data_IF_339005941445
#
_entry.id   IF_339005941445
#
_cell.length_a   1.000
_cell.length_b   1.000
_cell.length_c   1.000
_cell.angle_alpha   90.00
_cell.angle_beta   90.00
_cell.angle_gamma   90.00
#
_symmetry.space_group_name_H-M   'P 1'
#
loop_
_entity.id
_entity.type
_entity.pdbx_description
1 polymer ?
#
# COMPACT_ATOMS: atom_id res chain seq x y z
N UNK A 1 18.65 -8.29 -19.72
CA UNK A 1 17.03 -8.37 -19.20
C UNK A 1 16.64 -7.28 -18.55
N UNK A 2 15.36 -6.34 -18.89
CA UNK A 2 14.69 -5.04 -18.39
C UNK A 2 14.49 -5.19 -17.42
N UNK A 3 14.21 -5.68 -16.50
CA UNK A 3 12.63 -6.27 -15.47
C UNK A 3 13.43 -6.37 -14.46
N UNK A 4 13.36 -6.48 -12.68
CA UNK A 4 13.42 -6.76 -11.55
C UNK A 4 12.56 -7.43 -10.98
N UNK A 5 12.73 -8.54 -10.18
CA UNK A 5 11.78 -8.75 -9.45
C UNK A 5 12.27 -8.90 -7.85
N UNK A 6 11.85 -8.44 -7.10
CA UNK A 6 11.88 -8.03 -5.79
C UNK A 6 10.96 -8.58 -4.28
N UNK A 7 11.36 -9.22 -3.29
CA UNK A 7 11.07 -9.75 -2.55
C UNK A 7 11.00 -8.97 -1.06
N UNK A 8 11.42 -7.70 -0.90
CA UNK A 8 11.42 -7.20 -0.01
C UNK A 8 10.49 -6.98 1.13
N UNK A 9 9.40 -7.16 1.10
CA UNK A 9 8.41 -7.38 1.96
C UNK A 9 7.87 -6.00 2.66
N UNK A 10 8.23 -4.78 2.23
CA UNK A 10 8.02 -3.44 2.73
C UNK A 10 8.76 -3.16 4.08
N UNK A 11 10.09 -2.90 4.06
CA UNK A 11 11.15 -3.18 4.95
C UNK A 11 11.28 -1.38 4.93
N UNK A 12 10.76 -1.40 6.64
CA UNK A 12 10.23 0.48 6.92
C UNK A 12 10.30 0.77 9.01
N UNK A 13 10.77 1.68 8.82
CA UNK A 13 11.04 1.72 10.34
C UNK A 13 9.98 1.79 11.52
N UNK A 14 8.86 1.82 11.00
CA UNK A 14 7.52 2.13 11.66
C UNK A 14 6.70 3.49 11.21
N UNK A 15 5.86 3.29 11.06
CA UNK A 15 4.66 4.75 11.02
C UNK A 15 5.14 5.91 12.10
N UNK A 16 5.67 5.42 13.43
CA UNK A 16 6.01 6.47 13.91
C UNK A 16 7.14 7.20 13.86
N UNK A 17 8.61 6.40 13.69
CA UNK A 17 9.54 6.82 13.37
C UNK A 17 9.61 7.81 12.23
N UNK A 18 8.47 7.55 10.82
CA UNK A 18 8.31 8.01 9.46
C UNK A 18 7.76 9.51 10.40
N UNK A 19 6.85 9.43 10.96
CA UNK A 19 6.01 10.79 11.47
C UNK A 19 6.96 11.43 12.22
N UNK A 20 8.10 11.26 13.23
CA UNK A 20 8.53 12.20 13.33
C UNK A 20 9.67 12.97 12.70
N UNK A 21 10.44 12.10 11.40
CA UNK A 21 11.09 12.65 9.89
C UNK A 21 10.17 13.07 9.19
N UNK A 22 9.15 12.90 9.00
CA UNK A 22 8.17 14.22 8.99
C UNK A 22 8.35 15.68 9.23
N UNK A 23 8.36 15.17 10.79
CA UNK A 23 8.42 16.69 11.52
C UNK A 23 9.51 17.33 11.36
N UNK A 24 10.40 16.42 11.51
CA UNK A 24 11.99 17.29 11.26
C UNK A 24 11.67 18.10 10.04
N UNK A 25 11.38 17.51 8.93
CA UNK A 25 11.93 17.71 7.31
C UNK A 25 10.44 19.28 7.19
N UNK A 26 9.45 18.99 8.06
CA UNK A 26 9.17 20.67 7.85
C UNK A 26 9.41 20.97 9.02
N UNK A 27 9.98 21.32 9.76
CA UNK A 27 10.36 22.13 11.11
C UNK A 27 11.71 22.77 10.53
N UNK A 28 12.29 21.79 9.53
CA UNK A 28 13.77 22.39 8.72
C UNK A 28 13.19 23.88 7.66
N UNK A 29 12.06 23.66 7.39
CA UNK A 29 11.55 24.89 6.73
C UNK A 29 11.61 24.06 5.36
N UNK A 30 11.26 22.60 4.59
CA UNK A 30 11.22 22.38 3.46
C UNK A 30 9.88 22.73 2.56
N UNK A 31 10.16 23.32 1.57
CA UNK A 31 8.78 23.89 0.86
C UNK A 31 8.14 22.32 -0.13
N UNK A 32 9.10 21.08 0.01
CA UNK A 32 8.91 20.40 -0.83
C UNK A 32 7.26 19.29 -0.20
N UNK A 33 6.46 19.15 -0.45
CA UNK A 33 4.95 18.33 -0.31
C UNK A 33 5.57 16.74 -0.08
N UNK A 34 5.07 16.61 1.34
CA UNK A 34 5.52 14.91 1.75
C UNK A 34 4.11 14.41 1.62
N UNK A 35 4.34 13.29 0.86
CA UNK A 35 2.78 12.20 0.81
C UNK A 35 3.56 11.37 1.23
N UNK A 36 2.92 10.92 2.64
CA UNK A 36 3.15 9.76 3.50
C UNK A 36 2.56 8.83 2.75
N UNK A 37 3.11 7.39 2.38
CA UNK A 37 2.45 6.42 2.00
C UNK A 37 2.26 5.40 3.24
N UNK A 38 0.93 4.84 3.72
CA UNK A 38 0.63 3.95 4.70
C UNK A 38 -0.23 2.66 4.22
N UNK A 39 0.27 1.75 4.57
CA UNK A 39 -0.37 0.28 4.29
C UNK A 39 -0.75 -0.78 5.57
N UNK A 40 -1.77 -0.28 5.88
CA UNK A 40 -2.28 -1.20 7.12
C UNK A 40 -2.45 -3.05 7.01
N UNK A 41 -2.73 -3.59 7.86
CA UNK A 41 -3.82 -5.13 7.65
C UNK A 41 -5.04 -5.06 8.64
N UNK A 42 -5.82 -3.77 8.16
CA UNK A 42 -6.77 -3.54 8.50
C UNK A 42 -7.27 -2.08 8.33
N UNK A 43 -8.70 -1.45 7.80
CA UNK A 43 -9.08 -0.08 8.09
C UNK A 43 -8.84 0.70 9.10
N UNK A 44 -8.67 0.34 10.28
CA UNK A 44 -8.70 1.09 11.59
C UNK A 44 -7.33 1.40 11.79
N UNK A 45 -6.06 0.19 11.55
CA UNK A 45 -5.13 0.65 11.42
C UNK A 45 -4.68 1.53 10.18
N UNK A 46 -5.07 1.43 9.07
CA UNK A 46 -4.95 2.85 8.11
C UNK A 46 -4.87 3.98 8.76
N UNK A 47 -6.60 4.64 9.10
CA UNK A 47 -7.17 5.46 9.62
C UNK A 47 -5.84 5.87 11.08
N UNK A 48 -5.57 4.90 12.15
CA UNK A 48 -4.49 5.63 13.07
C UNK A 48 -3.03 5.61 12.37
N UNK A 49 -2.72 5.46 11.87
CA UNK A 49 -1.42 5.70 10.86
C UNK A 49 -1.66 7.16 10.28
N UNK A 50 -2.56 7.00 9.49
CA UNK A 50 -2.91 8.39 8.48
C UNK A 50 -3.39 9.55 9.70
N UNK A 51 -3.73 9.35 10.93
CA UNK A 51 -3.89 10.41 11.66
C UNK A 51 -2.33 11.40 12.48
N UNK A 52 -1.50 10.24 12.70
CA UNK A 52 0.09 10.37 13.08
C UNK A 52 0.55 10.38 12.20
N UNK A 53 0.69 10.40 11.11
CA UNK A 53 1.39 10.93 10.24
C UNK A 53 0.94 12.51 9.32
N UNK A 54 -0.47 12.65 9.17
CA UNK A 54 -0.91 13.99 8.98
C UNK A 54 -0.84 15.02 10.55
N UNK A 55 -0.81 14.66 11.67
CA UNK A 55 -0.64 15.79 12.63
C UNK A 55 0.42 15.90 12.94
N UNK A 56 1.87 14.78 12.28
CA UNK A 56 3.18 15.51 12.28
C UNK A 56 3.35 16.04 10.55
N UNK A 57 2.77 16.46 10.34
CA UNK A 57 2.55 17.74 8.85
C UNK A 57 2.79 17.20 7.17
N UNK A 58 2.27 15.69 7.59
CA UNK A 58 2.28 15.30 5.88
C UNK A 58 1.16 15.87 5.58
N UNK A 59 1.05 16.43 3.77
CA UNK A 59 0.75 17.38 3.36
C UNK A 59 -1.15 16.05 2.84
N UNK A 60 -0.36 15.26 2.37
CA UNK A 60 -1.05 14.19 2.06
C UNK A 60 -1.17 12.67 2.29
N UNK A 61 -1.72 11.71 2.39
CA UNK A 61 -1.78 10.46 2.69
C UNK A 61 -1.75 9.89 1.36
N UNK A 62 -1.25 8.71 1.06
CA UNK A 62 -1.12 7.81 0.25
C UNK A 62 -1.42 6.28 0.46
N UNK A 63 -2.81 6.13 0.23
CA UNK A 63 -3.49 4.67 0.66
C UNK A 63 -2.25 3.36 0.01
N UNK A 64 -1.99 2.51 -0.01
CA UNK A 64 -0.81 1.28 -0.51
C UNK A 64 -1.78 0.15 -0.47
N UNK A 65 -2.64 0.23 -1.39
CA UNK A 65 -3.47 -0.75 -1.96
C UNK A 65 -2.82 -2.54 -2.14
N UNK A 66 -2.00 -2.10 -3.01
CA UNK A 66 -1.25 -2.93 -3.62
C UNK A 66 -0.20 -4.37 -3.61
N UNK A 67 0.05 -3.78 -2.03
CA UNK A 67 0.37 -5.65 -1.81
C UNK A 67 -0.25 -6.52 -0.99
N UNK A 68 0.03 -7.46 -2.06
CA UNK A 68 -0.49 -9.10 -1.65
C UNK A 68 0.22 -9.57 -0.52
N UNK A 69 1.01 -9.70 -0.60
CA UNK A 69 2.24 -10.46 0.22
C UNK A 69 2.11 -10.36 1.98
N UNK A 70 1.56 -9.51 2.28
CA UNK A 70 0.91 -8.70 3.80
C UNK A 70 0.35 -9.78 4.74
N UNK A 71 -0.86 -10.25 3.82
CA UNK A 71 -1.05 -11.59 4.57
C UNK A 71 -0.37 -12.48 5.02
N UNK A 72 0.36 -13.05 4.21
CA UNK A 72 1.43 -14.14 4.60
C UNK A 72 2.54 -13.92 5.38
N UNK A 73 3.19 -12.45 5.54
CA UNK A 73 4.02 -11.92 5.88
C UNK A 73 3.96 -11.91 7.76
N UNK A 74 2.48 -11.41 7.78
CA UNK A 74 2.35 -11.12 9.42
C UNK A 74 2.21 -13.19 9.77
N UNK A 75 2.30 -14.09 9.04
CA UNK A 75 2.11 -15.10 9.96
C UNK A 75 0.23 -15.86 9.88
N UNK A 76 -0.05 -14.97 8.67
CA UNK A 76 -1.80 -15.76 8.79
C UNK A 76 -2.19 -16.04 7.62
N UNK A 77 -3.50 -17.14 7.95
CA UNK A 77 -3.00 -18.33 6.75
C UNK A 77 -3.93 -17.77 5.14
N UNK A 78 -3.36 -17.79 4.27
CA UNK A 78 -3.71 -17.98 2.48
C UNK A 78 -5.21 -17.49 2.65
N UNK A 79 -6.01 -18.44 3.76
CA UNK A 79 -7.65 -18.71 3.74
C UNK A 79 -8.42 -17.33 4.57
N UNK A 80 -7.75 -16.58 5.34
CA UNK A 80 -8.24 -15.25 5.85
C UNK A 80 -8.35 -14.32 5.21
N UNK A 81 -9.22 -13.38 5.32
CA UNK A 81 -9.81 -12.53 4.39
C UNK A 81 -9.01 -11.40 3.98
N UNK A 82 -7.76 -11.37 4.54
CA UNK A 82 -6.37 -10.85 4.36
C UNK A 82 -5.25 -10.95 3.90
N UNK A 83 -5.20 -11.92 3.04
CA UNK A 83 -4.45 -12.83 1.66
C UNK A 83 -4.96 -12.16 0.09
N UNK A 84 -5.55 -11.03 0.17
CA UNK A 84 -5.53 -9.97 -0.67
C UNK A 84 -5.26 -8.59 -0.71
N UNK A 85 -5.74 -8.09 -2.07
CA UNK A 85 -4.88 -6.53 -2.12
C UNK A 85 -6.52 -5.80 -1.56
N UNK A 86 -6.16 -5.06 -0.99
CA UNK A 86 -7.29 -3.93 -0.11
C UNK A 86 -8.14 -3.20 -1.89
N UNK A 87 -7.40 -3.15 -2.84
CA UNK A 87 -8.42 -3.15 -4.17
C UNK A 87 -8.81 -3.81 -4.33
N UNK A 88 -9.07 -5.26 -4.03
CA UNK A 88 -9.64 -6.37 -5.00
C UNK A 88 -11.04 -6.70 -5.17
N UNK A 89 -11.70 -5.78 -4.16
CA UNK A 89 -13.00 -5.42 -4.17
C UNK A 89 -13.93 -4.17 -4.02
N UNK A 90 -14.72 -3.65 -4.59
CA UNK A 90 -15.41 -2.42 -4.32
C UNK A 90 -15.34 -2.12 -2.68
N UNK A 91 -16.03 -3.09 -2.05
CA UNK A 91 -16.44 -3.01 -0.79
C UNK A 91 -15.35 -2.65 0.05
N UNK A 92 -13.77 -3.45 -0.11
CA UNK A 92 -13.16 -3.53 -0.08
C UNK A 92 -12.27 -2.58 0.39
N UNK A 93 -11.87 -1.63 -1.27
CA UNK A 93 -11.40 -0.66 -1.41
C UNK A 93 -12.39 0.87 -0.50
N UNK A 94 -13.79 0.74 -0.71
CA UNK A 94 -14.54 1.40 0.21
C UNK A 94 -14.19 1.61 1.30
N UNK A 95 -14.16 0.37 2.54
CA UNK A 95 -13.96 0.96 3.63
C UNK A 95 -12.70 1.01 3.79
N UNK A 96 -11.62 0.67 3.54
CA UNK A 96 -10.38 1.63 3.99
C UNK A 96 -9.92 2.79 3.11
N UNK A 97 -10.90 3.30 1.93
CA UNK A 97 -10.99 4.77 1.98
C UNK A 97 -11.63 5.85 2.66
N UNK A 98 -12.86 4.69 3.22
CA UNK A 98 -13.75 6.15 3.88
C UNK A 98 -13.56 5.35 5.08
N UNK A 99 -12.84 4.51 5.77
CA UNK A 99 -12.28 5.01 7.48
C UNK A 99 -10.92 5.99 7.56
N UNK A 100 -10.53 6.43 6.53
CA UNK A 100 -9.21 7.37 6.52
C UNK A 100 -9.54 8.33 5.95
N UNK A 101 -10.27 9.04 5.06
CA UNK A 101 -10.78 10.25 5.07
C UNK A 101 -11.89 11.03 6.09
N UNK A 102 -12.63 9.93 7.39
CA UNK A 102 -13.29 10.12 8.09
C UNK A 102 -12.27 10.45 9.07
N UNK A 103 -10.81 9.96 9.49
CA UNK A 103 -9.92 10.06 10.31
C UNK A 103 -9.10 11.25 9.66
N UNK A 104 -9.04 11.69 8.55
CA UNK A 104 -7.78 13.32 8.24
C UNK A 104 -8.55 14.15 7.61
N UNK A 105 -7.95 15.82 7.36
CA UNK A 105 -8.47 16.40 6.32
C UNK A 105 -7.92 16.79 6.06
N UNK A 106 -6.52 16.20 5.68
CA UNK A 106 -5.69 15.97 4.24
C UNK A 106 -5.90 15.19 3.03
N UNK A 107 -5.79 15.38 2.09
CA UNK A 107 -5.99 15.03 0.61
C UNK A 107 -5.70 13.34 1.18
N UNK A 108 -6.49 12.68 0.37
CA UNK A 108 -6.06 10.79 0.29
C UNK A 108 -6.05 10.66 -1.29
N UNK A 109 -5.31 9.92 -1.02
CA UNK A 109 -4.70 9.33 -2.55
C UNK A 109 -4.83 7.81 -2.51
N UNK A 110 -5.29 6.62 -3.71
CA UNK A 110 -5.98 5.48 -3.40
C UNK A 110 -4.52 5.10 -4.54
N UNK A 111 -3.70 4.47 -4.44
CA UNK A 111 -2.57 3.86 -5.32
C UNK A 111 -3.23 1.75 -5.10
N UNK A 112 -3.55 1.63 -6.36
CA UNK A 112 -3.84 0.38 -6.81
C UNK A 112 -3.40 -0.45 -8.07
N UNK A 113 -2.99 -1.89 -7.89
CA UNK A 113 -2.38 -2.25 -9.29
C UNK A 113 -4.07 -2.36 -10.28
N UNK A 114 -3.33 -1.75 -11.29
CA UNK A 114 -3.74 -0.84 -12.89
C UNK A 114 -4.93 -2.88 -13.33
N UNK A 115 -4.12 -3.67 -13.51
CA UNK A 115 -4.90 -4.50 -14.39
C UNK A 115 -6.37 -5.48 -13.60
N UNK A 116 -5.93 -5.59 -12.32
CA UNK A 116 -7.08 -5.68 -11.46
C UNK A 116 -8.79 -5.48 -11.35
N UNK A 117 -8.09 -3.99 -11.28
CA UNK A 117 -8.70 -2.88 -11.18
C UNK A 117 -9.51 -2.51 -12.53
N UNK A 118 -8.91 -2.45 -13.75
CA UNK A 118 -9.43 -1.91 -15.08
C UNK A 118 -9.97 -3.14 -15.13
N UNK A 119 -10.45 -4.47 -15.38
CA UNK A 119 -11.27 -5.52 -15.49
C UNK A 119 -12.25 -5.10 -14.36
N UNK A 120 -12.80 -4.33 -13.28
CA UNK A 120 -13.56 -4.14 -12.32
C UNK A 120 -13.89 -2.84 -12.20
N UNK A 121 -13.91 -1.65 -12.93
CA UNK A 121 -14.20 -0.39 -12.81
C UNK A 121 -15.31 0.20 -11.40
N UNK A 122 -16.26 -0.62 -10.83
CA UNK A 122 -16.91 -0.44 -9.71
C UNK A 122 -15.83 -0.24 -8.62
N UNK A 123 -14.70 -0.54 -8.93
CA UNK A 123 -13.57 -0.78 -7.71
C UNK A 123 -13.14 0.77 -7.45
N UNK A 124 -12.74 2.08 -8.36
CA UNK A 124 -12.69 3.37 -8.50
C UNK A 124 -13.67 3.86 -8.23
N UNK A 125 -15.09 3.69 -8.26
CA UNK A 125 -16.25 4.15 -8.46
C UNK A 125 -16.65 4.53 -6.67
N UNK A 126 -16.32 2.63 -5.80
CA UNK A 126 -16.59 3.03 -5.01
C UNK A 126 -15.50 3.22 -3.97
N UNK A 127 -14.27 3.42 -4.33
CA UNK A 127 -13.50 4.73 -4.10
C UNK A 127 -13.86 6.39 -3.91
N UNK A 128 -14.26 6.35 -5.02
CA UNK A 128 -15.01 8.11 -5.41
C UNK A 128 -16.51 8.27 -4.32
N UNK A 129 -16.98 7.10 -4.19
CA UNK A 129 -17.95 6.76 -3.37
C UNK A 129 -17.55 7.43 -1.57
N UNK A 130 -16.51 6.53 -1.94
CA UNK A 130 -16.08 7.14 -0.21
C UNK A 130 -15.02 8.28 0.00
N UNK A 131 -14.97 9.50 -1.22
CA UNK A 131 -14.63 10.72 -1.42
C UNK A 131 -12.93 10.49 -1.24
N UNK A 132 -12.49 9.63 -2.19
CA UNK A 132 -11.08 9.57 -2.20
C UNK A 132 -10.75 10.72 -3.11
N UNK A 133 -9.38 11.40 -2.77
CA UNK A 133 -9.44 12.76 -3.58
C UNK A 133 -8.35 12.23 -4.90
N UNK A 134 -7.65 11.29 -4.85
CA UNK A 134 -6.67 10.74 -6.21
C UNK A 134 -6.59 9.63 -6.13
N UNK A 135 -6.90 9.34 -7.64
CA UNK A 135 -6.66 7.89 -8.05
C UNK A 135 -5.52 7.56 -8.92
N UNK A 136 -4.27 6.58 -7.90
CA UNK A 136 -2.90 6.41 -8.33
C UNK A 136 -3.20 4.93 -8.84
N UNK A 137 -3.25 4.41 -10.39
CA UNK A 137 -3.13 3.48 -10.95
C UNK A 137 -1.70 2.80 -11.06
N UNK A 138 -1.27 2.07 -10.74
CA UNK A 138 -0.18 1.62 -10.37
C UNK A 138 0.15 -0.08 -11.35
N UNK A 139 0.78 0.26 -12.32
CA UNK A 139 0.94 -0.94 -13.60
C UNK A 139 2.42 -1.53 -12.80
N UNK A 140 3.16 -1.64 -11.98
CA UNK A 140 4.66 -2.26 -12.04
C UNK A 140 4.64 -2.75 -11.07
N UNK A 141 3.85 -4.00 -10.17
CA UNK A 141 4.35 -5.29 -9.66
C UNK A 141 3.78 -6.40 -9.69
N UNK A 142 4.26 -7.36 -10.74
CA UNK A 142 3.35 -8.75 -10.85
C UNK A 142 4.04 -9.32 -10.32
N UNK A 143 3.14 -10.75 -9.47
CA UNK A 143 4.23 -11.66 -9.11
C UNK A 143 5.01 -11.99 -10.54
N UNK A 144 5.85 -12.49 -9.65
CA UNK A 144 7.44 -13.17 -10.75
C UNK A 144 8.18 -13.81 -10.05
N UNK A 145 9.08 -14.95 -10.73
CA UNK A 145 9.98 -15.28 -10.25
C UNK A 145 10.93 -15.48 -11.29
N UNK A 146 12.13 -15.64 -10.56
CA UNK A 146 13.65 -15.72 -11.33
C UNK A 146 13.99 -16.67 -10.87
N UNK A 147 14.13 -18.00 -11.56
CA UNK A 147 14.56 -19.47 -11.32
C UNK A 147 16.00 -19.29 -12.14
N UNK A 148 16.97 -20.24 -11.11
CA UNK A 148 18.22 -20.29 -11.49
C UNK A 148 18.42 -21.38 -12.48
N UNK A 149 18.64 -21.49 -13.69
CA UNK A 149 18.66 -22.43 -14.85
C UNK A 149 19.75 -23.89 -14.31
N UNK A 150 20.65 -23.57 -13.50
CA UNK A 150 21.69 -24.56 -13.23
C UNK A 150 21.07 -25.89 -12.22
N UNK A 151 20.60 -24.70 -11.16
CA UNK A 151 19.53 -25.57 -9.96
C UNK A 151 18.51 -26.16 -10.08
N UNK A 152 17.50 -25.25 -10.93
CA UNK A 152 16.31 -25.41 -11.18
C UNK A 152 15.64 -24.87 -9.91
N UNK A 153 15.93 -23.78 -9.10
CA UNK A 153 15.76 -23.42 -8.00
C UNK A 153 15.14 -21.75 -7.69
N UNK A 154 14.42 -21.17 -7.47
CA UNK A 154 13.85 -20.07 -7.12
C UNK A 154 15.19 -18.89 -7.01
N UNK A 155 15.83 -18.23 -7.61
CA UNK A 155 16.82 -17.14 -7.22
C UNK A 155 16.26 -16.43 -5.89
N UNK A 156 15.11 -16.26 -5.70
CA UNK A 156 14.35 -14.99 -4.41
C UNK A 156 14.23 -16.14 -3.12
N UNK A 157 15.35 -15.69 -2.01
CA UNK A 157 15.04 -16.89 -0.73
C UNK A 157 13.91 -16.80 0.12
N UNK A 158 12.63 -16.60 -0.42
CA UNK A 158 11.50 -16.25 0.31
C UNK A 158 10.72 -17.56 -0.23
N UNK A 159 10.13 -18.14 1.11
CA UNK A 159 9.52 -19.53 1.02
C UNK A 159 8.70 -19.13 0.11
N UNK A 160 7.84 -18.85 -1.01
CA UNK A 160 7.71 -18.88 -2.09
C UNK A 160 8.41 -19.00 -3.39
N UNK A 161 9.52 -18.65 -3.14
CA UNK A 161 10.75 -18.18 -4.27
C UNK A 161 10.12 -16.55 -5.23
N UNK A 162 9.11 -16.47 -5.23
CA UNK A 162 8.37 -15.10 -5.57
C UNK A 162 8.41 -13.89 -5.20
N UNK A 163 8.72 -12.56 -6.08
CA UNK A 163 8.68 -11.42 -5.63
C UNK A 163 7.64 -10.91 -7.01
N UNK A 164 7.67 -9.25 -6.54
CA UNK A 164 7.08 -8.40 -7.62
C UNK A 164 7.82 -7.63 -7.96
#
# INVERSE_FOLDING_TARGET
SGYLVSADGLPNKGYKAMADDIKEAKEAGTAIPIIASVAGAAPEEFAEMSVELAKKGADAIELNLVCPHRGTLVGRAKDEPLGGYWSQTPERSFMVVKAVKDAVKIPVWAKFPSLPVLNNPEIVLKMEEAGVDVVVPFPGAFAGMVIDPETGKPVLGNPEGTGS
#
